data_IF_034352509946
#
_entry.id   IF_034352509946
#
_cell.length_a   1.000
_cell.length_b   1.000
_cell.length_c   1.000
_cell.angle_alpha   90.00
_cell.angle_beta   90.00
_cell.angle_gamma   90.00
#
_symmetry.space_group_name_H-M   'P 1'
#
loop_
_entity.id
_entity.type
_entity.pdbx_description
1 polymer ?
#
# COMPACT_ATOMS: atom_id res chain seq x y z
N UNK A 1 10.75 -1.82 3.91
CA UNK A 1 9.72 -0.28 4.00
C UNK A 1 8.52 -0.37 3.69
N UNK A 2 7.19 0.28 4.92
CA UNK A 2 6.08 -0.04 4.24
C UNK A 2 5.64 1.95 4.09
N UNK A 3 5.34 1.91 2.99
CA UNK A 3 4.79 3.04 2.35
C UNK A 3 3.23 2.99 2.67
N UNK A 4 2.12 4.32 3.11
CA UNK A 4 0.74 4.00 3.40
C UNK A 4 0.11 4.82 2.60
N UNK A 5 -0.90 5.19 1.87
CA UNK A 5 -1.52 6.35 1.65
C UNK A 5 -2.89 6.61 2.64
N UNK A 6 -3.03 7.32 3.14
CA UNK A 6 -3.79 7.84 4.50
C UNK A 6 -4.79 9.07 4.91
N UNK A 7 -5.65 9.14 5.37
CA UNK A 7 -6.40 10.46 5.99
C UNK A 7 -6.07 10.74 7.28
N UNK A 8 -5.64 11.83 7.42
CA UNK A 8 -5.57 12.41 8.63
C UNK A 8 -5.80 13.71 8.45
N UNK A 9 -6.83 14.11 9.51
CA UNK A 9 -7.00 15.33 9.74
C UNK A 9 -7.97 15.71 8.25
N UNK A 10 -7.62 17.01 7.88
CA UNK A 10 -8.95 17.38 6.48
C UNK A 10 -8.30 16.81 5.36
N UNK A 11 -6.89 16.31 5.11
CA UNK A 11 -6.59 15.39 3.64
C UNK A 11 -5.76 14.24 3.81
N UNK A 12 -5.59 13.80 2.34
CA UNK A 12 -5.51 12.47 2.55
C UNK A 12 -3.71 12.77 2.08
N UNK A 13 -2.61 11.97 2.74
CA UNK A 13 -1.34 12.15 2.37
C UNK A 13 -0.83 10.58 2.73
N UNK A 14 0.78 11.18 2.20
CA UNK A 14 1.82 9.33 1.50
C UNK A 14 2.83 9.41 2.93
N UNK A 15 3.35 8.49 3.81
CA UNK A 15 4.08 8.37 4.79
C UNK A 15 4.69 7.28 4.89
N UNK A 16 5.56 6.90 5.50
CA UNK A 16 6.85 6.08 5.34
C UNK A 16 5.93 5.51 7.33
N UNK A 17 5.24 4.03 7.02
CA UNK A 17 5.19 3.19 7.93
C UNK A 17 6.69 2.26 8.84
N UNK A 18 6.67 2.91 10.38
CA UNK A 18 7.67 2.34 11.26
C UNK A 18 7.19 1.90 12.24
N UNK A 19 6.66 0.53 12.51
CA UNK A 19 5.97 -0.28 13.81
C UNK A 19 4.62 0.72 13.42
N UNK A 20 4.12 1.40 14.66
CA UNK A 20 2.95 2.21 14.82
C UNK A 20 3.12 3.88 14.47
N UNK A 21 4.13 4.08 14.16
CA UNK A 21 4.48 5.94 13.58
C UNK A 21 4.39 5.70 12.35
N UNK A 22 4.00 6.64 11.81
CA UNK A 22 3.78 7.67 10.35
C UNK A 22 4.92 8.78 10.38
N UNK A 23 5.91 8.20 9.32
CA UNK A 23 7.13 9.67 9.55
C UNK A 23 6.57 10.10 7.71
N UNK A 24 6.61 11.66 7.18
CA UNK A 24 6.57 12.39 6.16
C UNK A 24 7.35 11.52 5.08
N UNK A 25 6.49 11.10 4.16
CA UNK A 25 7.43 10.99 2.48
C UNK A 25 8.15 12.31 2.37
N UNK A 26 8.84 12.53 1.86
CA UNK A 26 9.72 13.88 1.65
C UNK A 26 10.36 13.64 -0.18
N UNK A 27 9.69 14.10 -0.83
CA UNK A 27 9.76 14.11 -2.52
C UNK A 27 8.76 12.86 -3.47
N UNK A 28 8.82 12.56 -4.27
CA UNK A 28 8.19 11.85 -5.09
C UNK A 28 8.02 10.27 -4.64
N UNK A 29 6.76 10.08 -4.35
CA UNK A 29 6.58 8.61 -4.28
C UNK A 29 6.81 7.58 -4.95
N UNK A 30 6.75 8.09 -6.73
CA UNK A 30 6.96 6.91 -7.87
C UNK A 30 8.49 7.62 -8.24
N UNK A 31 9.11 8.19 -7.52
CA UNK A 31 10.53 9.04 -8.36
C UNK A 31 11.68 8.73 -6.74
N UNK A 32 12.44 9.74 -7.02
CA UNK A 32 13.43 9.88 -5.50
C UNK A 32 12.24 10.58 -3.78
N UNK A 33 12.60 9.87 -2.99
CA UNK A 33 12.01 9.86 -1.80
C UNK A 33 12.91 9.65 -0.77
N UNK A 34 12.68 10.78 0.46
CA UNK A 34 13.11 10.16 1.56
C UNK A 34 12.25 9.95 2.81
N UNK A 35 12.46 9.58 3.96
CA UNK A 35 11.91 9.83 5.27
C UNK A 35 12.52 10.72 5.78
N UNK A 36 11.07 11.42 6.05
CA UNK A 36 11.14 13.19 6.47
C UNK A 36 10.68 12.70 8.20
N UNK A 37 9.94 13.95 8.64
CA UNK A 37 9.70 14.26 9.94
C UNK A 37 8.28 13.11 10.11
N UNK A 38 8.74 13.08 11.89
CA UNK A 38 7.46 12.15 12.58
C UNK A 38 6.34 12.76 12.12
N UNK A 39 5.04 12.25 11.86
CA UNK A 39 4.02 12.93 11.67
C UNK A 39 3.10 12.59 12.39
N UNK A 40 2.70 11.53 12.87
CA UNK A 40 0.98 11.03 13.86
C UNK A 40 1.24 9.05 13.70
N UNK A 41 0.64 8.51 14.28
CA UNK A 41 0.83 7.45 15.09
C UNK A 41 -0.51 6.45 13.98
N UNK A 42 -0.14 5.35 13.48
CA UNK A 42 -0.85 4.75 12.57
C UNK A 42 -2.59 4.25 13.16
N UNK A 43 -2.42 4.08 14.51
CA UNK A 43 -4.28 4.51 15.06
C UNK A 43 -4.84 5.43 14.79
N UNK A 44 -3.82 6.63 14.44
CA UNK A 44 -4.64 7.74 14.60
C UNK A 44 -5.23 8.54 12.98
N UNK A 45 -4.96 7.43 11.91
CA UNK A 45 -5.05 7.48 10.33
C UNK A 45 -6.28 6.60 10.41
N UNK A 46 -7.14 7.04 9.33
CA UNK A 46 -7.97 6.15 8.25
C UNK A 46 -6.92 5.85 7.36
N UNK A 47 -6.14 4.49 6.84
CA UNK A 47 -5.78 4.13 6.11
C UNK A 47 -6.83 3.72 5.05
N UNK A 48 -5.79 3.64 3.57
CA UNK A 48 -6.43 4.08 2.10
C UNK A 48 -5.78 3.07 1.38
N UNK A 49 -6.38 2.53 0.11
CA UNK A 49 -5.79 1.56 -0.80
C UNK A 49 -4.50 2.48 -1.02
N UNK A 50 -3.09 1.27 -1.24
CA UNK A 50 -1.97 1.85 -1.78
C UNK A 50 -1.47 2.70 -2.74
N UNK A 51 -2.24 2.90 -3.69
CA UNK A 51 -2.20 3.49 -4.60
C UNK A 51 -3.69 3.65 -5.34
N UNK A 52 -3.45 5.04 -6.56
CA UNK A 52 -4.20 5.25 -7.16
C UNK A 52 -4.13 4.59 -8.74
N UNK A 53 -4.74 3.39 -9.16
CA UNK A 53 -4.78 2.65 -9.94
C UNK A 53 -4.97 3.44 -11.36
N UNK A 54 -5.33 3.34 -12.57
CA UNK A 54 -5.81 3.19 -13.34
C UNK A 54 -6.77 2.53 -13.94
N UNK A 55 -5.57 1.28 -14.16
CA UNK A 55 -5.74 0.05 -14.33
C UNK A 55 -6.42 -1.34 -13.48
N UNK A 56 -6.59 -2.32 -13.57
CA UNK A 56 -6.71 -3.28 -12.29
C UNK A 56 -6.18 -4.47 -13.26
N UNK A 57 -5.23 -5.16 -13.55
CA UNK A 57 -5.23 -6.27 -14.17
C UNK A 57 -4.78 -7.64 -13.00
N UNK A 58 -5.44 -8.69 -13.25
CA UNK A 58 -5.47 -10.08 -12.29
C UNK A 58 -4.53 -11.14 -13.25
N UNK A 59 -3.99 -11.79 -12.60
CA UNK A 59 -3.59 -13.37 -13.03
C UNK A 59 -4.46 -14.55 -12.55
N UNK A 60 -5.24 -14.83 -13.11
CA UNK A 60 -6.40 -16.18 -12.83
C UNK A 60 -5.39 -17.31 -13.30
N UNK A 61 -5.80 -18.63 -12.29
CA UNK A 61 -4.99 -19.64 -11.97
C UNK A 61 -3.52 -20.03 -12.17
N UNK A 62 -2.92 -19.04 -10.83
CA UNK A 62 -1.20 -18.91 -10.60
C UNK A 62 -1.07 -19.41 -9.52
N UNK A 63 -1.79 -20.82 -8.85
CA UNK A 63 -1.76 -21.62 -7.47
C UNK A 63 -1.66 -22.97 -7.59
N UNK A 64 -1.19 -23.64 -7.53
CA UNK A 64 -1.57 -24.99 -8.10
C UNK A 64 -2.43 -25.59 -6.83
N UNK A 65 -2.43 -25.84 -5.53
CA UNK A 65 -4.05 -25.99 -4.99
C UNK A 65 -4.91 -25.47 -5.13
N UNK A 66 -4.96 -23.98 -6.03
CA UNK A 66 -6.16 -23.23 -6.19
C UNK A 66 -6.53 -24.27 -7.60
N UNK A 67 -5.79 -24.61 -8.62
CA UNK A 67 -6.04 -25.08 -9.72
C UNK A 67 -6.61 -26.03 -9.61
N UNK A 68 -5.83 -27.51 -8.81
CA UNK A 68 -6.74 -28.45 -7.80
C UNK A 68 -7.70 -28.73 -7.48
N UNK A 69 -7.83 -27.92 -6.25
CA UNK A 69 -9.22 -27.55 -6.07
C UNK A 69 -10.53 -27.07 -7.18
N UNK A 70 -10.46 -26.42 -7.87
CA UNK A 70 -11.30 -26.07 -9.22
C UNK A 70 -11.47 -27.15 -9.91
N UNK A 71 -11.03 -28.57 -9.75
CA UNK A 71 -10.64 -29.08 -10.80
C UNK A 71 -9.92 -28.55 -12.36
N UNK A 72 -8.74 -27.73 -12.50
CA UNK A 72 -8.76 -27.09 -13.99
C UNK A 72 -7.35 -27.54 -14.34
N UNK A 73 -7.73 -28.38 -15.67
CA UNK A 73 -6.19 -28.24 -16.12
C UNK A 73 -5.15 -27.79 -15.48
N UNK A 74 -4.25 -27.95 -15.80
CA UNK A 74 -2.48 -27.33 -15.29
C UNK A 74 -2.23 -26.34 -16.60
N UNK A 75 -2.29 -24.81 -17.19
CA UNK A 75 -2.09 -24.31 -17.32
C UNK A 75 -0.26 -24.49 -18.24
#
# INVERSE_FOLDING_TARGET
MKIARFEWRSGVQWGIVEGETIYALDGDLYGKFSQGKKLCQLPDVRLLAPCEPRNGVACGRNYMDHIKEMGWPVP
#
